data_IF_257479695550
#
_entry.id   IF_257479695550
#
_cell.length_a   1.000
_cell.length_b   1.000
_cell.length_c   1.000
_cell.angle_alpha   90.00
_cell.angle_beta   90.00
_cell.angle_gamma   90.00
#
_symmetry.space_group_name_H-M   'P 1'
#
loop_
_entity.id
_entity.type
_entity.pdbx_description
1 polymer ?
#
# COMPACT_ATOMS: atom_id res chain seq x y z
N UNK A 1 -12.08 1.02 -4.18
CA UNK A 1 -10.23 1.81 -3.83
C UNK A 1 -10.68 2.57 -4.22
N UNK A 2 -10.35 3.88 -2.84
CA UNK A 2 -10.48 5.07 -3.06
C UNK A 2 -9.22 5.64 -3.39
N UNK A 3 -8.60 6.16 -4.53
CA UNK A 3 -6.76 6.45 -4.93
C UNK A 3 -6.51 7.30 -4.28
N UNK A 4 -7.73 8.30 -3.84
CA UNK A 4 -7.23 9.48 -2.79
C UNK A 4 -6.30 9.21 -1.12
N UNK A 5 -6.60 8.12 -0.82
CA UNK A 5 -5.58 7.17 0.07
C UNK A 5 -4.43 7.31 -0.08
N UNK A 6 -3.86 7.27 -1.43
CA UNK A 6 -2.38 6.89 -1.64
C UNK A 6 -1.51 8.62 -2.18
N UNK A 7 -0.52 8.19 -2.09
CA UNK A 7 0.16 9.49 -2.12
C UNK A 7 0.33 9.66 -3.82
N UNK A 8 0.41 10.55 -4.47
CA UNK A 8 0.44 10.61 -6.13
C UNK A 8 1.72 9.65 -6.61
N UNK A 9 3.29 10.20 -6.20
CA UNK A 9 4.03 8.71 -6.83
C UNK A 9 3.57 7.69 -6.63
N UNK A 10 2.74 6.93 -5.71
CA UNK A 10 2.28 5.73 -5.59
C UNK A 10 1.03 4.94 -6.16
N UNK A 11 0.48 6.21 -6.74
CA UNK A 11 -1.02 5.33 -7.77
C UNK A 11 -0.64 4.74 -8.64
N UNK A 12 0.00 4.85 -9.12
CA UNK A 12 0.58 4.03 -10.71
C UNK A 12 0.92 1.98 -9.69
N UNK A 13 1.41 2.12 -8.76
CA UNK A 13 1.93 0.91 -7.65
C UNK A 13 0.41 0.79 -7.07
N UNK A 14 -0.26 1.47 -6.81
CA UNK A 14 -1.46 0.94 -5.83
C UNK A 14 -2.24 0.17 -7.31
N UNK A 15 -2.59 0.62 -8.25
CA UNK A 15 -3.21 0.07 -9.74
C UNK A 15 -2.68 -1.25 -10.14
N UNK A 16 -1.59 -1.35 -9.95
CA UNK A 16 -1.16 -2.34 -10.44
C UNK A 16 -1.32 -3.62 -9.27
N UNK A 17 -0.89 -3.36 -7.88
CA UNK A 17 -1.08 -4.40 -6.60
C UNK A 17 -3.10 -4.27 -7.01
N UNK A 18 -3.62 -3.81 -7.24
CA UNK A 18 -4.89 -4.05 -6.65
C UNK A 18 -5.66 -4.73 -7.93
N UNK A 19 -4.99 -4.58 -9.53
CA UNK A 19 -5.23 -5.81 -10.88
C UNK A 19 -4.74 -6.70 -10.01
N UNK A 20 -3.47 -6.76 -9.69
CA UNK A 20 -3.08 -8.48 -9.11
C UNK A 20 -3.91 -8.75 -8.29
N UNK A 21 -3.98 -8.19 -7.46
CA UNK A 21 -4.63 -8.77 -6.33
C UNK A 21 -6.60 -9.73 -6.83
N UNK A 22 -7.03 -8.86 -7.50
CA UNK A 22 -8.23 -9.62 -8.10
C UNK A 22 -7.99 -10.50 -9.15
N UNK A 23 -6.94 -10.58 -9.82
CA UNK A 23 -6.22 -11.42 -10.45
C UNK A 23 -6.10 -12.83 -10.00
N UNK A 24 -5.52 -12.81 -8.48
CA UNK A 24 -4.86 -14.31 -7.82
C UNK A 24 -6.31 -14.36 -7.26
N UNK A 25 -7.13 -13.59 -7.05
CA UNK A 25 -8.52 -14.50 -6.22
C UNK A 25 -9.26 -14.87 -7.51
N UNK A 26 -9.65 -14.19 -8.52
CA UNK A 26 -10.19 -15.08 -9.39
C UNK A 26 -9.87 -16.50 -9.95
N UNK A 27 -8.15 -16.26 -10.38
CA UNK A 27 -7.30 -17.47 -10.60
C UNK A 27 -7.51 -18.41 -9.55
N UNK A 28 -7.81 -18.11 -8.01
CA UNK A 28 -7.73 -18.79 -6.75
C UNK A 28 -8.94 -19.62 -7.15
N UNK A 29 -9.70 -19.01 -7.08
CA UNK A 29 -11.43 -19.27 -6.97
C UNK A 29 -11.64 -20.64 -8.17
N UNK A 30 -11.03 -20.01 -9.39
CA UNK A 30 -11.38 -21.06 -10.72
C UNK A 30 -10.29 -22.67 -9.88
N UNK A 31 -9.14 -22.44 -9.46
CA UNK A 31 -8.34 -23.69 -9.23
C UNK A 31 -9.32 -24.26 -8.20
N UNK A 32 -9.78 -23.58 -7.17
CA UNK A 32 -10.38 -24.33 -6.57
C UNK A 32 -11.27 -25.16 -6.79
N UNK A 33 -12.69 -24.76 -8.10
CA UNK A 33 -13.29 -25.51 -8.53
C UNK A 33 -12.74 -26.30 -9.04
N UNK A 34 -12.11 -26.79 -9.98
CA UNK A 34 -11.13 -27.75 -10.61
C UNK A 34 -10.52 -28.60 -9.33
N UNK A 35 -10.48 -28.79 -8.07
CA UNK A 35 -9.26 -29.08 -7.16
C UNK A 35 -7.75 -28.95 -7.02
N UNK A 36 -7.47 -27.93 -7.60
CA UNK A 36 -6.07 -27.83 -7.69
C UNK A 36 -5.44 -27.43 -6.28
N UNK A 37 -5.49 -27.78 -5.28
CA UNK A 37 -5.06 -27.03 -4.17
C UNK A 37 -4.03 -26.00 -3.87
N UNK A 38 -2.66 -27.05 -4.84
CA UNK A 38 -1.27 -26.35 -4.74
C UNK A 38 -1.51 -24.79 -5.56
N UNK A 39 -2.18 -24.77 -6.47
CA UNK A 39 -2.27 -23.47 -6.80
C UNK A 39 -3.44 -22.96 -6.68
N UNK A 40 -4.07 -23.24 -5.79
CA UNK A 40 -5.52 -22.58 -5.05
C UNK A 40 -4.63 -21.74 -3.86
N UNK A 41 -3.37 -22.63 -3.46
CA UNK A 41 -2.76 -21.99 -2.02
C UNK A 41 -1.98 -21.17 -2.65
N UNK A 42 -0.84 -21.26 -3.47
CA UNK A 42 0.17 -20.07 -4.11
C UNK A 42 -1.10 -18.76 -4.28
N UNK A 43 -1.85 -18.71 -5.63
CA UNK A 43 -2.33 -17.74 -5.67
C UNK A 43 -3.46 -16.70 -4.39
N UNK A 44 -3.67 -17.79 -3.40
CA UNK A 44 -4.56 -17.22 -2.14
C UNK A 44 -2.93 -16.10 -1.66
N UNK A 45 -2.21 -17.00 -1.30
CA UNK A 45 -0.38 -16.49 -0.71
C UNK A 45 -0.50 -15.27 -1.78
N UNK A 46 -0.30 -15.31 -2.97
CA UNK A 46 0.30 -13.67 -3.77
C UNK A 46 -0.96 -12.78 -3.53
N UNK A 47 -2.22 -13.37 -3.70
CA UNK A 47 -3.54 -12.37 -3.45
C UNK A 47 -2.79 -11.62 -1.74
N UNK A 48 -2.49 -12.39 -0.76
CA UNK A 48 -2.37 -12.16 0.71
C UNK A 48 -1.12 -10.45 0.39
N UNK A 49 -0.03 -11.15 -0.32
CA UNK A 49 0.95 -10.13 -0.26
C UNK A 49 0.54 -8.69 -1.53
N UNK A 50 -0.08 -8.89 -2.39
CA UNK A 50 -0.82 -7.32 -2.49
C UNK A 50 -1.70 -6.74 -1.76
N UNK A 51 -2.32 -7.41 -0.96
CA UNK A 51 -3.20 -6.36 0.00
C UNK A 51 -2.36 -6.29 0.87
N UNK A 52 -1.42 -6.75 1.05
CA UNK A 52 -0.32 -6.00 2.24
C UNK A 52 0.66 -5.26 1.78
N UNK A 53 0.81 -5.23 0.56
CA UNK A 53 1.49 -3.98 0.16
C UNK A 53 0.44 -2.65 -0.13
N UNK A 54 -0.52 -3.29 -0.46
CA UNK A 54 -1.50 -2.07 -0.70
C UNK A 54 -1.27 -1.28 0.62
N UNK A 55 -1.97 -2.46 2.07
CA UNK A 55 -1.81 -1.31 3.05
C UNK A 55 -0.49 -0.71 3.64
N UNK A 56 0.63 -1.22 3.57
CA UNK A 56 1.84 -0.51 3.60
C UNK A 56 1.93 0.90 3.09
N UNK A 57 1.53 0.85 1.60
CA UNK A 57 1.20 2.02 0.58
C UNK A 57 0.29 3.06 1.22
N UNK A 58 -0.76 2.61 2.14
CA UNK A 58 -1.82 3.33 2.66
C UNK A 58 -1.27 3.85 3.75
N UNK A 59 -0.77 3.39 4.54
CA UNK A 59 0.30 3.68 5.99
C UNK A 59 1.41 4.72 5.63
N UNK A 60 2.00 4.76 4.22
CA UNK A 60 2.89 5.78 4.12
C UNK A 60 2.51 6.98 3.96
N UNK A 61 1.13 6.88 3.13
CA UNK A 61 0.33 8.35 3.23
C UNK A 61 0.06 8.78 4.54
N UNK A 62 -0.26 8.39 5.78
CA UNK A 62 -0.40 8.68 6.80
C UNK A 62 1.04 9.00 7.82
N UNK A 63 1.75 8.67 7.40
CA UNK A 63 3.04 8.97 8.07
C UNK A 63 3.64 9.83 7.22
N UNK A 64 3.45 10.19 6.04
CA UNK A 64 4.13 11.72 5.85
C UNK A 64 3.01 12.48 6.27
N UNK A 65 1.68 12.79 6.24
CA UNK A 65 0.66 13.44 6.49
C UNK A 65 1.06 14.12 8.07
N UNK A 66 1.16 12.89 8.85
CA UNK A 66 2.20 12.97 10.35
C UNK A 66 3.33 13.75 10.62
N UNK A 67 4.19 13.53 9.36
CA UNK A 67 5.57 14.47 9.61
C UNK A 67 5.72 15.68 9.03
N UNK A 68 4.70 15.75 8.34
CA UNK A 68 4.01 17.26 7.76
C UNK A 68 3.71 17.97 9.00
N UNK A 69 2.46 17.41 9.17
CA UNK A 69 2.08 18.34 10.50
C UNK A 69 3.26 18.43 11.71
N UNK A 70 4.04 17.49 12.12
CA UNK A 70 4.94 17.70 13.01
C UNK A 70 5.74 18.74 12.08
N UNK A 71 6.42 18.73 11.26
CA UNK A 71 7.61 20.01 10.78
C UNK A 71 6.95 21.09 10.44
N UNK A 72 5.58 21.88 10.45
CA UNK A 72 4.74 22.39 10.62
C UNK A 72 4.72 23.22 11.76
N UNK A 73 4.71 22.30 12.96
CA UNK A 73 4.09 22.63 14.60
C UNK A 73 5.68 23.29 15.51
N UNK A 74 7.09 22.60 14.26
CA UNK A 74 8.37 22.52 15.19
C UNK A 74 8.75 23.70 14.30
N UNK A 75 8.08 24.30 13.07
CA UNK A 75 8.78 25.90 12.08
C UNK A 75 7.88 26.85 13.28
N UNK A 76 6.57 26.34 13.71
CA UNK A 76 5.50 27.72 14.30
C UNK A 76 6.85 28.10 15.68
N UNK A 77 6.76 27.03 16.72
CA UNK A 77 7.96 26.85 17.57
C UNK A 77 9.32 27.57 17.51
N UNK A 78 9.45 28.26 16.29
CA UNK A 78 10.94 28.85 15.87
C UNK A 78 11.91 27.76 15.26
N UNK A 79 11.84 26.63 16.00
CA UNK A 79 13.06 25.56 15.14
C UNK A 79 13.05 25.59 14.29
N UNK A 80 14.59 26.11 13.31
CA UNK A 80 15.31 25.54 12.18
C UNK A 80 15.08 24.20 12.03
N UNK A 81 13.61 23.96 10.76
CA UNK A 81 13.64 23.05 10.32
C UNK A 81 14.54 22.16 9.02
N UNK A 82 15.80 22.95 8.75
CA UNK A 82 16.87 22.08 8.56
C UNK A 82 17.28 21.13 9.01
N UNK A 83 17.19 20.47 10.30
CA UNK A 83 18.19 19.14 10.99
C UNK A 83 16.70 18.44 9.87
N UNK A 84 15.34 18.44 9.96
CA UNK A 84 14.98 17.24 9.78
C UNK A 84 14.45 16.55 8.45
N UNK A 85 14.99 17.39 7.30
CA UNK A 85 15.03 16.74 5.98
C UNK A 85 16.06 15.73 5.65
N UNK A 86 16.95 15.39 6.55
CA UNK A 86 17.57 13.95 6.10
C UNK A 86 17.66 13.02 6.94
N UNK A 87 16.29 12.18 6.13
CA UNK A 87 16.36 10.57 6.97
C UNK A 87 15.21 10.34 5.48
#
# INVERSE_FOLDING_TARGET
MEINQFLEQDKKKVIAEHRAAMACLSISEHALMLGDLKKTERYAIDYIKSVRELKRLEQRKVDREKLVEVTERLKSQGVLSAIVMKI
#
